data_IF_467268792338
#
_entry.id   IF_467268792338
#
_cell.length_a   1.000
_cell.length_b   1.000
_cell.length_c   1.000
_cell.angle_alpha   90.00
_cell.angle_beta   90.00
_cell.angle_gamma   90.00
#
_symmetry.space_group_name_H-M   'P 1'
#
loop_
_entity.id
_entity.type
_entity.pdbx_description
1 polymer ?
#
# COMPACT_ATOMS: atom_id res chain seq x y z
N UNK A 1 16.16 2.97 -7.60
CA UNK A 1 14.45 1.91 -7.87
C UNK A 1 13.40 3.11 -8.48
N UNK A 2 13.09 3.29 -9.66
CA UNK A 2 12.30 4.41 -10.22
C UNK A 2 10.74 3.61 -10.21
N UNK A 3 9.79 3.56 -9.18
CA UNK A 3 8.95 2.76 -9.05
C UNK A 3 7.46 3.68 -9.33
N UNK A 4 7.18 4.29 -10.34
CA UNK A 4 6.35 5.21 -10.97
C UNK A 4 5.16 4.42 -10.54
N UNK A 5 4.74 5.04 -9.27
CA UNK A 5 3.45 5.19 -8.46
C UNK A 5 1.86 5.43 -9.00
N UNK A 6 2.26 6.62 -10.06
CA UNK A 6 1.05 6.80 -10.63
C UNK A 6 0.63 6.30 -11.65
N UNK A 7 -0.42 5.98 -11.28
CA UNK A 7 -1.83 5.51 -12.02
C UNK A 7 -1.66 3.80 -11.79
N UNK A 8 -0.83 3.10 -10.67
CA UNK A 8 -0.90 2.10 -10.64
C UNK A 8 -1.67 1.91 -8.90
N UNK A 9 -2.09 2.44 -7.95
CA UNK A 9 -2.54 2.92 -6.96
C UNK A 9 -3.94 3.79 -7.11
N UNK A 10 -5.07 3.25 -6.50
CA UNK A 10 -6.18 4.36 -5.87
C UNK A 10 -5.43 5.27 -4.74
N UNK A 11 -5.64 6.41 -4.85
CA UNK A 11 -5.27 7.62 -3.70
C UNK A 11 -5.52 7.03 -2.00
N UNK A 12 -6.92 6.04 -2.44
CA UNK A 12 -7.18 5.37 -0.95
C UNK A 12 -6.25 4.51 -0.63
N UNK A 13 -5.52 3.00 -2.27
CA UNK A 13 -4.68 1.94 -1.10
C UNK A 13 -3.08 2.83 -1.05
N UNK A 14 -2.69 3.92 -1.56
CA UNK A 14 -1.55 5.15 -1.39
C UNK A 14 -1.62 5.40 -0.12
N UNK A 15 -3.04 6.17 0.09
CA UNK A 15 -3.31 6.67 1.85
C UNK A 15 -2.93 5.38 2.94
N UNK A 16 -3.87 4.37 2.37
CA UNK A 16 -3.58 2.96 3.28
C UNK A 16 -2.35 2.75 3.28
N UNK A 17 -1.35 2.53 2.34
CA UNK A 17 0.20 2.32 2.71
C UNK A 17 0.63 2.93 3.54
N UNK A 18 0.61 4.75 3.58
CA UNK A 18 1.14 5.62 4.24
C UNK A 18 0.78 5.23 5.34
N UNK A 19 0.24 5.39 5.95
CA UNK A 19 -0.41 4.93 7.03
C UNK A 19 -0.15 3.46 7.96
N UNK A 20 -0.19 2.27 7.12
CA UNK A 20 0.52 1.30 7.49
C UNK A 20 1.70 1.12 7.78
N UNK A 21 2.67 1.83 7.21
CA UNK A 21 3.73 2.76 7.25
C UNK A 21 4.43 3.19 8.29
N UNK A 22 3.67 4.10 8.43
CA UNK A 22 3.75 4.92 9.90
C UNK A 22 3.76 4.10 10.91
N UNK A 23 2.35 3.28 11.27
CA UNK A 23 2.49 2.69 12.06
C UNK A 23 3.45 1.19 12.75
N UNK A 24 4.08 1.15 11.36
CA UNK A 24 5.27 -0.07 10.89
C UNK A 24 6.88 0.33 12.18
N UNK A 25 6.97 1.71 11.32
CA UNK A 25 7.89 2.44 12.03
C UNK A 25 8.09 3.30 13.10
N UNK A 26 6.89 3.43 14.02
CA UNK A 26 6.67 3.71 15.09
C UNK A 26 8.04 3.61 16.56
N UNK A 27 8.77 4.54 16.79
CA UNK A 27 9.52 4.72 17.83
C UNK A 27 9.47 3.51 18.71
N UNK A 28 8.38 3.60 19.83
CA UNK A 28 8.07 2.63 20.13
C UNK A 28 7.70 0.96 19.85
N UNK A 29 8.50 0.06 20.31
CA UNK A 29 7.66 -1.09 19.50
C UNK A 29 6.34 -1.65 19.89
N UNK A 30 6.04 -1.42 21.33
CA UNK A 30 4.56 -1.70 21.31
C UNK A 30 3.25 -0.56 20.68
N UNK A 31 3.95 -0.02 19.74
CA UNK A 31 2.42 0.45 19.44
C UNK A 31 2.64 0.74 17.86
N UNK A 32 3.81 -0.67 17.24
CA UNK A 32 3.69 -1.62 16.14
C UNK A 32 2.60 -2.56 15.85
N UNK A 33 1.72 -2.92 14.62
CA UNK A 33 0.80 -3.71 14.29
C UNK A 33 1.80 -5.04 14.56
N UNK A 34 0.66 -5.89 14.84
CA UNK A 34 1.22 -7.28 14.78
C UNK A 34 1.17 -7.50 12.85
N UNK A 35 2.05 -8.33 12.75
CA UNK A 35 2.14 -8.63 11.51
C UNK A 35 0.81 -9.53 10.11
N UNK A 36 -0.50 -9.58 11.48
CA UNK A 36 -1.24 -10.57 10.50
C UNK A 36 -2.03 -9.03 10.43
N UNK A 37 -2.45 -8.13 11.34
CA UNK A 37 -3.16 -6.72 10.88
C UNK A 37 -1.72 -6.02 9.51
N UNK A 38 -0.50 -6.13 9.47
CA UNK A 38 0.04 -6.09 8.49
C UNK A 38 -0.13 -6.62 7.12
N UNK A 39 -0.42 -7.73 6.94
CA UNK A 39 -0.99 -8.22 6.26
C UNK A 39 -2.37 -8.36 5.65
N UNK A 40 -3.26 -8.03 6.28
CA UNK A 40 -4.90 -7.78 6.34
C UNK A 40 -4.67 -6.42 5.54
N UNK A 41 -4.04 -5.68 6.19
CA UNK A 41 -3.99 -4.36 5.57
C UNK A 41 -3.22 -4.43 4.44
N UNK A 42 -2.61 -5.02 3.97
CA UNK A 42 -1.56 -5.26 2.34
C UNK A 42 -2.47 -5.51 1.91
N UNK A 43 -3.65 -6.88 2.04
CA UNK A 43 -4.00 -7.36 0.81
C UNK A 43 -5.49 -6.58 0.52
N UNK A 44 -5.80 -5.49 1.46
CA UNK A 44 -6.80 -4.60 1.45
C UNK A 44 -6.34 -3.56 0.30
N UNK A 45 -4.87 -3.01 0.24
CA UNK A 45 -4.27 -2.25 -0.65
C UNK A 45 -4.21 -2.92 -1.80
N UNK A 46 -3.94 -4.14 -2.06
CA UNK A 46 -3.95 -4.84 -3.32
C UNK A 46 -4.98 -4.96 -4.02
N UNK A 47 -6.37 -5.41 -3.50
CA UNK A 47 -7.83 -5.16 -3.91
C UNK A 47 -8.31 -3.71 -4.23
N UNK A 48 -7.34 -2.45 -3.54
CA UNK A 48 -7.66 -1.21 -4.54
C UNK A 48 -6.68 -0.77 -5.55
N UNK A 49 -6.16 -2.00 -6.07
CA UNK A 49 -5.30 -1.14 -7.68
C UNK A 49 -6.23 -1.38 -8.33
N UNK A 50 -5.74 -0.24 -9.06
CA UNK A 50 -6.22 0.13 -10.50
C UNK A 50 -6.47 -1.02 -11.00
N UNK A 51 -7.45 -1.82 -12.26
CA UNK A 51 -6.97 -2.58 -13.05
C UNK A 51 -5.86 -2.21 -13.91
N UNK A 52 -4.42 -2.94 -14.27
CA UNK A 52 -3.74 -2.28 -15.13
C UNK A 52 -4.37 -2.26 -16.27
N UNK A 53 -5.30 -1.96 -16.98
CA UNK A 53 -5.29 -1.27 -18.10
C UNK A 53 -4.10 -1.79 -19.19
N UNK A 54 -3.94 -2.84 -19.84
CA UNK A 54 -2.93 -2.85 -20.75
C UNK A 54 -2.73 -2.09 -21.59
N UNK A 55 -1.63 -0.68 -21.27
CA UNK A 55 -0.71 0.10 -22.04
C UNK A 55 -1.25 -0.50 -23.37
N UNK A 56 -2.21 0.38 -23.96
CA UNK A 56 -2.35 0.13 -25.63
C UNK A 56 -0.97 0.22 -26.29
N UNK A 57 -0.60 -0.54 -26.32
CA UNK A 57 0.42 -1.12 -27.71
C UNK A 57 0.67 0.19 -28.39
N UNK A 58 1.40 1.41 -28.50
CA UNK A 58 1.89 2.03 -29.59
C UNK A 58 2.56 1.72 -30.26
#
# INVERSE_FOLDING_TARGET
>A
MNIRMEGQYSTEAALLAVQLTLKCLQSEPKNRPAMKEVVETLERIEANRFEVSPRSSR
#
